data_IF_090236655051
#
_entry.id   IF_090236655051
#
_cell.length_a   1.000
_cell.length_b   1.000
_cell.length_c   1.000
_cell.angle_alpha   90.00
_cell.angle_beta   90.00
_cell.angle_gamma   90.00
#
_symmetry.space_group_name_H-M   'P 1'
#
loop_
_entity.id
_entity.type
_entity.pdbx_description
1 polymer ?
#
# COMPACT_ATOMS: atom_id res chain seq x y z
N UNK A 1 61.90 -43.53 41.37
CA UNK A 1 59.90 -43.68 41.69
C UNK A 1 58.97 -44.78 40.61
N UNK A 2 58.55 -45.50 41.07
CA UNK A 2 57.10 -46.03 40.60
C UNK A 2 56.39 -44.67 40.16
N UNK A 3 55.14 -45.02 39.36
CA UNK A 3 54.35 -45.70 38.90
C UNK A 3 53.53 -45.78 37.70
N UNK A 4 53.69 -45.86 36.20
CA UNK A 4 52.85 -47.32 35.78
C UNK A 4 51.10 -46.59 35.50
N UNK A 5 50.72 -47.30 34.73
CA UNK A 5 49.17 -47.40 34.05
C UNK A 5 48.62 -46.30 32.82
N UNK A 6 48.11 -46.29 31.95
CA UNK A 6 47.37 -47.63 31.27
C UNK A 6 47.46 -47.75 30.04
N UNK A 7 47.18 -49.20 29.43
CA UNK A 7 46.06 -49.75 28.46
C UNK A 7 44.71 -49.06 28.07
N UNK A 8 45.41 -48.98 26.81
CA UNK A 8 44.27 -50.81 25.60
C UNK A 8 42.90 -49.96 25.50
N UNK A 9 42.15 -49.65 24.59
CA UNK A 9 41.93 -50.95 23.72
C UNK A 9 41.31 -50.58 22.39
N UNK A 10 41.20 -51.31 21.29
CA UNK A 10 40.57 -51.21 19.91
C UNK A 10 39.22 -51.62 20.03
N UNK A 11 38.49 -51.40 19.02
CA UNK A 11 37.77 -51.80 17.85
C UNK A 11 36.72 -50.99 17.32
N UNK A 12 37.25 -51.09 15.54
CA UNK A 12 36.51 -51.68 14.84
C UNK A 12 34.90 -51.74 14.34
N UNK A 13 34.75 -50.75 13.55
CA UNK A 13 33.86 -51.50 12.76
C UNK A 13 32.61 -51.44 12.27
N UNK A 14 30.99 -50.70 12.32
CA UNK A 14 29.89 -51.26 11.68
C UNK A 14 29.43 -50.61 10.80
N UNK A 15 29.09 -50.41 9.80
CA UNK A 15 27.84 -49.56 8.80
C UNK A 15 26.50 -49.75 9.40
N UNK A 16 25.38 -49.37 9.44
CA UNK A 16 24.15 -49.95 8.79
C UNK A 16 22.96 -48.65 9.36
N UNK A 17 22.45 -47.30 8.91
CA UNK A 17 21.20 -47.19 8.87
C UNK A 17 20.98 -46.54 7.24
N UNK A 18 20.53 -46.89 6.59
CA UNK A 18 19.25 -46.19 5.40
C UNK A 18 18.27 -45.72 5.98
N UNK A 19 18.63 -44.33 6.38
CA UNK A 19 16.88 -43.00 6.09
C UNK A 19 17.52 -42.63 4.96
N UNK A 20 17.30 -43.20 3.33
CA UNK A 20 16.90 -42.33 2.40
C UNK A 20 15.53 -41.68 2.46
N UNK A 21 15.89 -41.08 3.38
CA UNK A 21 14.87 -39.52 3.76
C UNK A 21 15.16 -38.13 2.47
N UNK A 22 14.61 -38.56 1.10
CA UNK A 22 13.91 -37.32 0.36
C UNK A 22 13.65 -36.66 0.40
N UNK A 23 13.77 -35.39 1.41
CA UNK A 23 13.06 -34.44 1.66
C UNK A 23 13.21 -33.87 0.11
N UNK A 24 12.13 -33.49 -0.46
CA UNK A 24 11.61 -32.77 -1.66
C UNK A 24 11.68 -31.58 -1.03
N UNK A 25 13.11 -30.93 -0.24
CA UNK A 25 13.30 -29.27 -0.18
C UNK A 25 13.14 -29.18 -1.30
N UNK A 26 12.14 -28.69 -2.12
CA UNK A 26 11.51 -27.14 -3.02
C UNK A 26 12.38 -26.19 -2.93
N UNK A 27 13.77 -26.57 -3.37
CA UNK A 27 14.95 -25.57 -3.45
C UNK A 27 14.08 -24.53 -4.46
N UNK A 28 13.35 -23.84 -4.52
CA UNK A 28 12.92 -22.95 -5.47
C UNK A 28 14.28 -22.07 -5.70
N UNK A 29 14.88 -22.63 -6.95
CA UNK A 29 15.78 -22.10 -7.57
C UNK A 29 15.11 -20.90 -8.00
N UNK A 30 15.05 -19.87 -7.10
CA UNK A 30 15.42 -18.02 -8.18
C UNK A 30 15.63 -18.02 -9.28
N UNK A 31 15.11 -17.57 -10.39
CA UNK A 31 15.66 -18.18 -11.45
C UNK A 31 16.83 -16.49 -12.06
N UNK A 32 17.95 -17.07 -11.95
CA UNK A 32 19.38 -16.32 -11.70
C UNK A 32 19.03 -14.92 -12.90
N UNK A 33 18.01 -14.78 -13.46
CA UNK A 33 17.81 -13.22 -14.47
C UNK A 33 16.17 -12.34 -14.29
N UNK A 34 16.13 -12.72 -13.06
CA UNK A 34 14.88 -11.44 -12.91
C UNK A 34 15.67 -10.42 -12.56
N UNK A 35 15.10 -9.00 -14.00
CA UNK A 35 15.47 -7.80 -13.16
C UNK A 35 14.52 -7.33 -12.10
N UNK A 36 14.74 -6.29 -11.72
CA UNK A 36 13.61 -5.35 -10.62
C UNK A 36 13.17 -4.60 -11.23
N UNK A 37 12.78 -4.27 -12.66
CA UNK A 37 11.72 -3.61 -13.40
C UNK A 37 10.77 -4.78 -13.99
N UNK A 38 11.32 -6.17 -13.85
CA UNK A 38 10.71 -7.33 -14.60
C UNK A 38 10.04 -7.50 -13.50
N UNK A 39 10.45 -7.46 -12.49
CA UNK A 39 9.71 -8.04 -11.02
C UNK A 39 8.48 -7.01 -10.82
N UNK A 40 8.58 -5.59 -11.05
CA UNK A 40 7.86 -4.92 -10.88
C UNK A 40 6.60 -4.94 -11.92
N UNK A 41 7.17 -4.87 -13.16
CA UNK A 41 6.43 -4.80 -14.41
C UNK A 41 5.20 -6.16 -14.16
N UNK A 42 5.84 -7.21 -13.70
CA UNK A 42 4.71 -8.32 -13.48
C UNK A 42 3.90 -8.16 -12.08
N UNK A 43 4.14 -7.65 -10.67
CA UNK A 43 3.43 -6.99 -10.12
C UNK A 43 2.45 -6.13 -10.68
N UNK A 44 2.68 -5.03 -11.09
CA UNK A 44 1.64 -3.92 -11.85
C UNK A 44 0.68 -4.92 -12.67
N UNK A 45 0.96 -6.06 -13.45
CA UNK A 45 0.24 -6.46 -14.40
C UNK A 45 -0.57 -7.67 -13.54
N UNK A 46 -0.16 -8.43 -12.20
CA UNK A 46 -1.05 -9.46 -11.84
C UNK A 46 -2.01 -8.10 -10.51
N UNK A 47 -1.65 -7.02 -10.00
CA UNK A 47 -2.77 -6.00 -9.58
C UNK A 47 -3.61 -5.81 -10.19
N UNK A 48 -3.37 -5.34 -11.77
CA UNK A 48 -4.41 -4.95 -12.96
C UNK A 48 -5.35 -6.42 -13.24
N UNK A 49 -4.42 -7.21 -13.55
CA UNK A 49 -5.87 -8.43 -14.04
C UNK A 49 -6.57 -9.14 -12.27
N UNK A 50 -6.00 -9.14 -11.28
CA UNK A 50 -6.94 -9.78 -10.03
C UNK A 50 -7.72 -8.53 -9.20
N UNK A 51 -7.27 -7.63 -9.19
CA UNK A 51 -8.19 -6.00 -8.65
C UNK A 51 -9.03 -5.11 -10.12
N UNK A 52 -8.25 -5.24 -10.89
CA UNK A 52 -8.82 -3.80 -12.02
C UNK A 52 -7.95 -2.38 -11.24
N UNK A 53 -7.13 -2.51 -10.94
CA UNK A 53 -6.38 -1.34 -10.47
C UNK A 53 -4.83 -1.46 -11.36
N UNK A 54 -4.78 0.02 -11.90
CA UNK A 54 -3.90 -0.04 -12.60
C UNK A 54 -3.10 0.61 -11.56
N UNK A 55 -1.73 0.63 -11.06
CA UNK A 55 -0.83 0.55 -10.21
C UNK A 55 0.00 2.11 -11.08
N UNK A 56 0.01 3.16 -10.11
CA UNK A 56 0.65 3.74 -10.79
C UNK A 56 2.49 3.67 -10.67
N UNK A 57 2.81 4.34 -11.88
CA UNK A 57 4.60 4.76 -11.71
C UNK A 57 5.03 5.14 -10.51
N UNK A 58 6.10 5.00 -10.28
CA UNK A 58 7.19 5.43 -9.13
C UNK A 58 6.89 7.17 -9.19
N UNK A 59 7.35 7.85 -10.70
CA UNK A 59 7.07 8.84 -11.15
C UNK A 59 5.68 9.96 -10.50
N UNK A 60 4.66 9.01 -10.78
CA UNK A 60 3.42 9.20 -10.55
C UNK A 60 3.33 9.48 -9.55
N UNK A 61 3.19 8.48 -8.16
CA UNK A 61 3.42 8.56 -7.09
C UNK A 61 4.52 9.72 -6.58
N UNK A 62 5.33 9.95 -7.09
CA UNK A 62 6.18 11.12 -6.04
C UNK A 62 4.75 12.44 -7.10
N UNK A 63 4.73 12.71 -8.21
CA UNK A 63 4.06 13.79 -8.22
C UNK A 63 2.82 13.89 -7.74
N UNK A 64 2.34 12.87 -7.30
CA UNK A 64 0.89 12.86 -6.48
C UNK A 64 1.38 13.41 -5.28
N UNK A 65 1.70 12.88 -4.42
CA UNK A 65 2.53 12.77 -3.22
C UNK A 65 2.93 14.68 -3.27
N UNK A 66 3.64 14.84 -3.63
CA UNK A 66 4.15 15.79 -3.64
C UNK A 66 2.74 17.08 -4.11
N UNK A 67 2.01 16.41 -5.30
CA UNK A 67 0.85 18.12 -5.29
C UNK A 67 0.10 17.69 -4.10
N UNK A 68 -0.36 17.01 -3.96
CA UNK A 68 -1.29 16.62 -2.55
C UNK A 68 -0.59 17.51 -0.77
N UNK A 69 0.58 17.51 -0.73
CA UNK A 69 1.26 17.84 -0.03
C UNK A 69 1.32 18.87 0.11
N UNK A 70 1.26 19.52 -1.00
CA UNK A 70 2.18 21.07 -1.66
C UNK A 70 0.35 22.10 -1.36
N UNK A 71 -0.62 21.16 -1.64
CA UNK A 71 -2.04 21.86 -1.86
C UNK A 71 -2.47 21.85 -0.53
N UNK A 72 -2.50 20.70 0.85
CA UNK A 72 -3.00 20.69 1.69
C UNK A 72 -1.68 21.59 2.86
N UNK A 73 -0.65 21.53 2.87
CA UNK A 73 0.17 22.45 3.57
C UNK A 73 -0.11 23.96 3.19
N UNK A 74 0.12 24.47 2.03
CA UNK A 74 -0.22 25.84 1.79
C UNK A 74 -1.80 26.00 1.99
N UNK A 75 -2.83 25.54 1.83
CA UNK A 75 -3.80 25.25 2.32
C UNK A 75 -3.98 25.61 3.68
N UNK A 76 -3.75 24.66 4.75
CA UNK A 76 -3.59 25.09 6.22
C UNK A 76 -3.57 26.16 6.51
N UNK A 77 -1.96 26.83 6.15
CA UNK A 77 -1.32 27.68 6.63
C UNK A 77 -2.44 28.94 6.45
N UNK A 78 -2.63 28.94 4.82
CA UNK A 78 -3.44 30.06 4.90
C UNK A 78 -4.74 30.19 5.39
N UNK A 79 -5.62 28.82 5.76
CA UNK A 79 -6.31 29.02 6.31
C UNK A 79 -6.32 29.16 8.16
N UNK A 80 -4.98 29.39 8.86
CA UNK A 80 -4.80 29.96 9.91
C UNK A 80 -4.47 31.11 9.80
N UNK A 81 -3.95 31.66 8.75
CA UNK A 81 -3.95 33.36 8.41
C UNK A 81 -5.38 34.10 8.34
N UNK A 82 -6.54 33.30 7.34
CA UNK A 82 -7.50 33.96 7.03
C UNK A 82 -8.37 33.75 7.59
N UNK A 83 -8.63 32.78 8.40
CA UNK A 83 -9.68 32.14 8.70
C UNK A 83 -10.78 32.44 8.63
N UNK A 84 -11.83 32.85 9.11
CA UNK A 84 -13.38 32.84 7.99
C UNK A 84 -13.29 33.08 6.59
N UNK A 85 -12.25 33.94 6.10
CA UNK A 85 -12.41 34.84 4.70
C UNK A 85 -11.96 33.49 3.99
N UNK A 86 -11.28 32.19 4.79
CA UNK A 86 -10.74 30.99 4.05
C UNK A 86 -11.54 29.90 3.53
N UNK A 87 -11.64 29.47 2.02
CA UNK A 87 -12.48 28.57 1.29
C UNK A 87 -11.76 27.41 0.76
N UNK A 88 -11.97 26.29 0.83
CA UNK A 88 -11.03 25.36 0.49
C UNK A 88 -11.36 25.48 -0.89
N UNK A 89 -12.76 25.33 -1.04
CA UNK A 89 -13.22 24.83 -2.63
C UNK A 89 -12.52 26.50 -3.70
N UNK A 90 -12.23 27.82 -2.94
CA UNK A 90 -11.34 29.01 -3.53
C UNK A 90 -9.98 28.27 -3.78
N UNK A 91 -9.54 27.97 -2.79
CA UNK A 91 -7.95 27.91 -2.42
C UNK A 91 -7.75 26.24 -3.88
N UNK A 92 -8.76 25.29 -3.71
CA UNK A 92 -8.31 24.61 -4.94
C UNK A 92 -7.96 24.77 -5.93
N UNK A 93 -9.54 25.96 -6.44
CA UNK A 93 -9.40 26.49 -7.96
C UNK A 93 -8.03 27.74 -7.56
N UNK A 94 -7.71 28.23 -7.23
CA UNK A 94 -6.15 28.64 -7.31
C UNK A 94 -5.21 27.77 -7.47
N UNK A 95 -5.08 26.89 -6.53
CA UNK A 95 -4.25 25.75 -6.56
C UNK A 95 -3.81 25.20 -7.84
N UNK A 96 -5.48 24.75 -8.84
CA UNK A 96 -5.09 23.99 -9.62
C UNK A 96 -4.22 25.05 -11.01
N UNK A 97 -5.30 26.56 -10.87
CA UNK A 97 -4.69 27.41 -11.90
C UNK A 97 -2.95 27.81 -11.53
N UNK A 98 -2.46 27.53 -10.26
CA UNK A 98 -0.68 27.78 -10.25
C UNK A 98 0.08 26.40 -10.76
N UNK A 99 -0.75 24.89 -9.95
CA UNK A 99 0.61 24.06 -10.03
C UNK A 99 0.01 23.00 -10.68
N UNK A 100 -1.45 22.81 -11.43
CA UNK A 100 -2.39 22.04 -11.92
C UNK A 100 -2.97 21.45 -10.86
N UNK A 101 -3.60 20.23 -11.10
CA UNK A 101 -4.44 19.15 -9.76
C UNK A 101 -3.45 18.59 -9.56
N UNK A 102 -3.31 18.48 -8.11
CA UNK A 102 -2.83 17.78 -7.30
C UNK A 102 -2.06 16.42 -7.98
N UNK A 103 -3.29 15.60 -8.62
CA UNK A 103 -2.90 14.22 -9.20
C UNK A 103 -1.91 13.99 -10.62
N UNK A 104 -2.17 15.63 -11.22
CA UNK A 104 -1.48 15.65 -12.46
C UNK A 104 -0.67 17.45 -12.52
N UNK A 105 0.11 17.41 -12.18
CA UNK A 105 1.34 18.41 -11.78
C UNK A 105 1.82 19.19 -13.01
N UNK A 106 1.94 20.60 -13.43
CA UNK A 106 2.08 21.49 -14.32
C UNK A 106 3.67 21.46 -14.31
N UNK A 107 4.20 21.19 -13.39
CA UNK A 107 5.87 21.17 -13.15
C UNK A 107 5.93 19.86 -12.45
N UNK A 108 7.32 19.32 -13.02
CA UNK A 108 8.11 18.15 -12.27
C UNK A 108 8.03 18.57 -10.50
N UNK A 109 8.00 17.45 -9.81
CA UNK A 109 8.01 17.32 -8.38
C UNK A 109 9.06 18.37 -7.74
N UNK A 110 10.41 18.24 -8.10
CA UNK A 110 11.59 19.12 -8.20
C UNK A 110 11.30 20.88 -7.86
N UNK A 111 10.52 20.66 -9.57
CA UNK A 111 10.16 22.54 -9.41
C UNK A 111 9.18 22.84 -7.95
N UNK A 112 8.43 21.99 -8.17
CA UNK A 112 7.57 22.21 -7.01
C UNK A 112 7.99 22.31 -5.39
N UNK A 113 8.68 21.57 -4.98
CA UNK A 113 9.60 21.25 -4.05
C UNK A 113 9.91 22.33 -3.77
N UNK A 114 11.55 22.88 -4.45
CA UNK A 114 12.15 23.93 -4.79
C UNK A 114 11.42 25.43 -4.38
N UNK A 115 9.91 25.48 -4.68
CA UNK A 115 9.10 26.53 -4.56
C UNK A 115 8.63 26.15 -3.02
N UNK A 116 7.97 25.10 -2.59
CA UNK A 116 8.22 24.95 -0.72
C UNK A 116 9.42 24.85 -0.18
N UNK A 117 10.39 25.16 -0.66
CA UNK A 117 11.90 25.23 -0.13
C UNK A 117 11.94 27.15 0.57
N UNK A 118 11.22 27.74 -0.63
CA UNK A 118 11.43 29.49 -0.42
C UNK A 118 10.33 29.74 0.26
N UNK A 119 9.18 28.87 0.56
CA UNK A 119 8.44 29.59 1.60
C UNK A 119 8.61 28.54 3.15
N UNK A 120 8.65 27.57 3.12
CA UNK A 120 8.93 26.91 4.02
C UNK A 120 10.41 26.99 4.63
N UNK A 121 11.05 27.26 6.08
CA UNK A 121 12.06 27.03 6.04
C UNK A 121 12.51 25.89 7.07
N UNK A 122 11.81 25.05 6.75
CA UNK A 122 11.73 23.29 7.70
C UNK A 122 11.62 22.27 6.29
N UNK A 123 11.69 23.19 4.64
CA UNK A 123 11.57 22.21 4.01
C UNK A 123 13.04 22.35 3.14
N UNK A 124 13.87 21.14 3.09
CA UNK A 124 15.50 21.59 2.98
C UNK A 124 15.63 22.33 1.17
N UNK A 125 16.41 22.79 1.10
CA UNK A 125 16.89 23.27 -0.20
C UNK A 125 16.96 22.35 -1.29
N UNK A 126 17.82 21.38 -1.33
CA UNK A 126 18.36 20.68 -2.02
C UNK A 126 17.15 19.52 -2.69
N UNK A 127 17.01 19.67 -3.78
CA UNK A 127 15.72 18.92 -4.60
C UNK A 127 15.30 17.38 -4.02
N UNK A 128 15.86 16.80 -4.17
CA UNK A 128 15.65 15.43 -3.60
C UNK A 128 15.16 15.33 -2.14
N UNK A 129 15.96 15.98 -1.41
CA UNK A 129 15.22 16.34 0.04
C UNK A 129 13.73 16.88 0.21
N UNK A 130 13.91 18.18 -0.41
CA UNK A 130 12.94 18.94 -0.42
C UNK A 130 11.33 17.70 -1.04
N UNK A 131 11.72 16.97 -1.90
CA UNK A 131 11.34 15.80 -2.48
C UNK A 131 10.44 14.77 -1.08
N UNK A 132 11.31 14.58 -1.11
CA UNK A 132 10.86 13.59 0.38
C UNK A 132 10.69 14.17 1.59
N UNK A 133 11.34 15.72 1.89
CA UNK A 133 10.44 16.23 3.16
C UNK A 133 9.01 16.46 2.87
N UNK A 134 8.44 16.61 1.26
CA UNK A 134 7.20 16.62 1.10
C UNK A 134 6.20 15.52 0.82
N UNK A 135 7.12 13.91 0.84
CA UNK A 135 6.22 13.04 0.41
C UNK A 135 5.68 12.35 2.25
N UNK A 136 7.24 13.05 2.83
CA UNK A 136 6.71 12.59 4.78
C UNK A 136 5.62 13.24 5.00
N UNK A 137 5.70 14.59 4.43
CA UNK A 137 4.35 15.13 4.99
C UNK A 137 3.02 15.17 4.71
N UNK A 138 2.97 14.34 3.50
CA UNK A 138 1.88 13.72 2.47
C UNK A 138 1.48 12.82 3.88
N UNK A 139 2.46 11.64 4.00
CA UNK A 139 1.80 10.59 4.63
C UNK A 139 1.70 10.50 5.74
N UNK A 140 2.36 11.53 6.53
CA UNK A 140 1.68 11.87 7.91
C UNK A 140 0.13 12.65 7.90
N UNK A 141 -0.03 13.65 7.04
CA UNK A 141 -1.37 14.04 6.67
C UNK A 141 -1.99 12.88 6.29
N UNK A 142 -1.72 12.18 5.86
CA UNK A 142 -3.25 11.19 5.07
C UNK A 142 -3.00 10.16 6.56
N UNK A 143 -2.13 9.59 6.93
CA UNK A 143 -2.28 8.90 8.91
C UNK A 143 -3.00 9.57 10.15
N UNK A 144 -3.56 11.14 9.35
CA UNK A 144 -3.76 11.69 10.22
C UNK A 144 -5.48 11.71 9.96
N UNK A 145 -5.43 11.83 8.59
CA UNK A 145 -6.82 11.67 8.35
C UNK A 145 -7.69 10.75 8.40
N UNK A 146 -6.87 9.47 8.17
CA UNK A 146 -7.54 8.25 8.13
C UNK A 146 -7.54 7.87 10.08
N UNK A 147 -6.71 8.02 10.67
CA UNK A 147 -7.60 8.39 12.14
C UNK A 147 -8.28 8.71 12.52
N UNK A 148 -8.45 10.10 11.99
CA UNK A 148 -9.98 10.60 12.38
C UNK A 148 -11.04 10.31 11.91
N UNK A 149 -11.27 9.97 10.50
CA UNK A 149 -11.97 9.08 9.99
C UNK A 149 -12.64 7.58 10.73
N UNK A 150 -11.69 6.91 11.16
CA UNK A 150 -11.63 5.98 11.82
C UNK A 150 -12.56 5.99 12.92
N UNK A 151 -11.78 6.84 13.86
CA UNK A 151 -12.30 7.95 15.32
C UNK A 151 -13.54 8.33 15.36
N UNK A 152 -14.15 8.85 13.61
CA UNK A 152 -15.41 9.62 13.47
C UNK A 152 -16.37 8.16 13.98
N UNK A 153 -16.09 7.21 12.82
CA UNK A 153 -16.67 5.98 12.29
C UNK A 153 -16.65 5.27 14.12
N UNK A 154 -15.89 5.24 14.75
CA UNK A 154 -15.87 4.31 15.93
C UNK A 154 -17.07 4.91 17.23
N UNK A 155 -17.00 6.37 16.91
CA UNK A 155 -17.68 7.24 17.93
C UNK A 155 -19.60 7.04 17.22
N UNK A 156 -19.81 7.12 16.12
CA UNK A 156 -21.14 6.68 15.78
C UNK A 156 -21.31 5.42 15.81
N UNK A 157 -20.74 4.51 15.79
CA UNK A 157 -20.89 2.83 16.12
C UNK A 157 -21.45 2.86 17.76
N UNK A 158 -21.09 4.11 18.61
CA UNK A 158 -21.03 3.71 19.84
C UNK A 158 -22.73 4.80 20.48
N UNK A 159 -23.13 5.66 19.62
CA UNK A 159 -24.19 6.29 19.83
C UNK A 159 -25.03 5.45 19.33
N UNK A 160 -25.08 4.31 18.55
CA UNK A 160 -26.22 3.24 17.99
C UNK A 160 -26.22 2.21 18.73
N UNK A 161 -25.70 2.11 19.91
CA UNK A 161 -25.35 0.88 21.12
C UNK A 161 -26.25 1.77 22.24
N UNK A 162 -26.16 3.11 22.57
CA UNK A 162 -27.04 3.77 24.14
C UNK A 162 -28.00 3.90 23.12
N UNK A 163 -29.06 3.87 22.02
CA UNK A 163 -30.38 3.90 21.98
C UNK A 163 -30.84 2.42 21.72
N UNK A 164 -29.78 1.13 21.88
CA UNK A 164 -30.30 0.03 22.25
C UNK A 164 -30.25 -0.65 23.98
N UNK A 165 -29.81 0.75 24.77
CA UNK A 165 -30.04 0.26 25.90
C UNK A 165 -31.07 0.44 26.50
N UNK A 166 -32.06 1.28 26.25
CA UNK A 166 -33.28 1.61 26.87
C UNK A 166 -34.83 1.32 26.21
N UNK A 167 -34.46 -0.10 25.51
CA UNK A 167 -35.45 -0.64 25.49
C UNK A 167 -35.58 -2.43 25.92
N UNK A 168 -36.41 -2.32 27.14
CA UNK A 168 -36.55 -3.58 28.07
C UNK A 168 -37.44 -3.96 27.01
N UNK A 169 -36.68 -5.45 25.89
CA UNK A 169 -37.68 -5.91 25.09
C UNK A 169 -36.90 -7.42 25.86
N UNK A 170 -37.62 -8.49 26.30
CA UNK A 170 -37.83 -10.04 26.54
C UNK A 170 -36.89 -10.45 25.82
N UNK A 171 -36.10 -11.85 26.82
CA UNK A 171 -35.41 -13.01 26.20
C UNK A 171 -36.35 -13.92 26.15
N UNK A 172 -37.10 -14.02 24.58
CA UNK A 172 -37.92 -14.80 24.51
C UNK A 172 -37.24 -15.92 23.34
N UNK A 173 -36.59 -17.07 24.09
CA UNK A 173 -35.79 -18.14 22.95
C UNK A 173 -36.54 -18.61 21.81
N UNK A 174 -35.62 -18.37 21.28
CA UNK A 174 -35.75 -19.50 19.61
C UNK A 174 -34.38 -20.21 19.09
N UNK A 175 -33.80 -21.10 19.40
CA UNK A 175 -32.96 -21.55 18.73
C UNK A 175 -33.44 -21.91 17.15
N UNK A 176 -32.64 -21.29 15.79
CA UNK A 176 -32.90 -22.01 14.88
C UNK A 176 -31.68 -22.27 14.30
N UNK A 177 -31.65 -23.71 13.95
CA UNK A 177 -30.17 -24.01 13.28
C UNK A 177 -29.85 -23.64 11.74
N UNK A 178 -28.21 -23.09 11.70
CA UNK A 178 -27.78 -22.40 10.59
C UNK A 178 -27.10 -23.50 10.14
N UNK A 179 -27.88 -24.37 9.28
CA UNK A 179 -27.43 -25.49 7.99
C UNK A 179 -27.35 -24.83 6.98
N UNK A 180 -26.07 -24.94 6.56
CA UNK A 180 -25.24 -24.50 5.79
C UNK A 180 -25.28 -25.12 4.43
N UNK A 181 -25.89 -24.70 3.69
CA UNK A 181 -26.05 -25.35 1.88
C UNK A 181 -25.35 -24.96 1.36
N UNK A 182 -23.93 -25.26 1.42
CA UNK A 182 -23.15 -24.78 -0.19
C UNK A 182 -23.47 -25.53 -1.38
N UNK A 183 -23.82 -24.38 -2.38
CA UNK A 183 -23.76 -24.86 -3.46
C UNK A 183 -23.40 -23.78 -4.72
N UNK A 184 -22.19 -24.38 -5.06
CA UNK A 184 -21.12 -24.39 -5.74
C UNK A 184 -22.34 -23.87 -7.41
N UNK A 185 -22.07 -22.91 -8.00
CA UNK A 185 -22.23 -22.83 -8.95
C UNK A 185 -20.84 -22.26 -10.03
N UNK A 186 -20.50 -23.18 -10.78
CA UNK A 186 -19.49 -22.98 -11.91
C UNK A 186 -20.32 -22.78 -12.84
N UNK A 187 -20.12 -21.21 -13.48
CA UNK A 187 -20.34 -20.90 -14.95
C UNK A 187 -19.38 -20.67 -15.53
N UNK A 188 -19.71 -21.45 -16.49
CA UNK A 188 -18.71 -21.11 -18.05
C UNK A 188 -18.84 -20.26 -18.80
N UNK A 189 -17.79 -19.44 -18.76
CA UNK A 189 -17.67 -18.59 -19.65
C UNK A 189 -17.16 -19.06 -21.02
N UNK A 190 -17.50 -19.09 -22.02
CA UNK A 190 -17.34 -19.51 -23.22
C UNK A 190 -16.61 -18.71 -23.93
N UNK A 191 -15.37 -18.65 -24.48
CA UNK A 191 -14.97 -18.52 -25.90
C UNK A 191 -15.39 -16.64 -26.21
N UNK A 192 -14.51 -16.16 -26.23
CA UNK A 192 -13.82 -14.73 -27.22
C UNK A 192 -12.52 -14.87 -28.14
N UNK A 193 -13.02 -15.76 -29.02
CA UNK A 193 -12.26 -15.47 -30.29
C UNK A 193 -13.02 -14.51 -31.42
N UNK A 194 -11.99 -13.17 -31.09
CA UNK A 194 -12.32 -12.61 -32.47
C UNK A 194 -11.00 -11.64 -32.96
N UNK A 195 -10.17 -11.95 -33.60
CA UNK A 195 -9.05 -11.22 -34.20
C UNK A 195 -9.76 -10.19 -35.12
N UNK A 196 -9.16 -8.57 -34.95
CA UNK A 196 -8.69 -7.77 -35.37
C UNK A 196 -7.54 -6.79 -35.17
N UNK A 197 -6.48 -7.54 -35.94
CA UNK A 197 -5.21 -6.52 -36.23
C UNK A 197 -5.72 -5.59 -37.61
N UNK A 198 -5.15 -4.13 -36.66
CA UNK A 198 -5.52 -3.21 -37.89
C UNK A 198 -3.54 -2.39 -37.67
N UNK A 199 -3.22 -2.27 -38.59
CA UNK A 199 -1.73 -1.75 -38.69
C UNK A 199 -2.09 -0.47 -38.90
N UNK A 200 -1.84 0.44 -37.81
CA UNK A 200 -1.39 2.36 -38.57
C UNK A 200 0.28 2.55 -38.52
N UNK A 201 0.55 2.52 -40.16
CA UNK A 201 1.95 2.89 -40.78
C UNK A 201 1.40 3.95 -41.18
N UNK A 202 1.91 5.05 -40.58
CA UNK A 202 2.79 5.88 -41.77
C UNK A 202 1.98 7.14 -42.08
N UNK A 203 1.81 8.24 -42.02
CA UNK A 203 2.29 9.52 -42.31
C UNK A 203 3.09 10.69 -41.76
#
# INVERSE_FOLDING_TARGET
MATASRRTTRAANKNGASSNGKSNAKTTKTSAKVTPEKLASTLIAAAQKKFGVKLDTREQRIAKKVGYATRERLGKNLLGLAQDDFSWETWNKIFAKIFGEPTDLKYPPEIVAGAMAIIYHDVPTEPEAAVQALIDYNDRSLEERNRREREERENDDLNDIEELLDEDDELDDEEEDLDFVDEDEDEDLEDFDDDELDDFDED
#
